data_IF_671259779273
#
_entry.id   IF_671259779273
#
_cell.length_a   1.000
_cell.length_b   1.000
_cell.length_c   1.000
_cell.angle_alpha   90.00
_cell.angle_beta   90.00
_cell.angle_gamma   90.00
#
_symmetry.space_group_name_H-M   'P 1'
#
loop_
_entity.id
_entity.type
_entity.pdbx_description
1 polymer ?
#
# COMPACT_ATOMS: atom_id res chain seq x y z
N UNK A 1 78.86 -26.27 7.63
CA UNK A 1 79.23 -26.02 6.20
C UNK A 1 77.72 -25.69 5.88
N UNK A 2 77.55 -25.34 5.76
CA UNK A 2 76.65 -24.00 4.52
C UNK A 2 74.90 -23.80 4.61
N UNK A 3 74.45 -22.89 5.49
CA UNK A 3 74.06 -21.97 4.98
C UNK A 3 72.94 -22.07 3.36
N UNK A 4 71.68 -21.83 3.65
CA UNK A 4 70.97 -21.27 2.06
C UNK A 4 69.43 -20.89 2.95
N UNK A 5 69.36 -19.61 3.50
CA UNK A 5 68.23 -18.92 3.54
C UNK A 5 67.55 -18.97 2.62
N UNK A 6 66.50 -19.00 2.49
CA UNK A 6 65.64 -18.12 1.05
C UNK A 6 64.35 -17.38 1.36
N UNK A 7 65.11 -16.18 1.60
CA UNK A 7 64.25 -15.11 1.99
C UNK A 7 62.94 -15.03 1.01
N UNK A 8 61.67 -14.93 1.06
CA UNK A 8 60.81 -14.84 0.38
C UNK A 8 59.92 -13.71 0.65
N UNK A 9 60.02 -12.69 0.29
CA UNK A 9 59.57 -11.39 0.34
C UNK A 9 58.27 -11.60 -0.22
N UNK A 10 57.18 -11.52 0.45
CA UNK A 10 55.60 -11.48 0.16
C UNK A 10 55.53 -9.81 -0.23
N UNK A 11 54.75 -9.63 -1.20
CA UNK A 11 53.75 -8.37 -1.19
C UNK A 11 53.17 -7.64 -0.88
N UNK A 12 53.49 -6.89 -0.04
CA UNK A 12 52.40 -5.94 0.81
C UNK A 12 51.11 -5.36 -0.15
N UNK A 13 49.96 -6.07 -0.20
CA UNK A 13 48.53 -5.51 -1.06
C UNK A 13 48.80 -3.99 -0.08
N UNK A 14 48.70 -3.00 -0.45
CA UNK A 14 47.80 -1.69 0.17
C UNK A 14 46.65 -1.62 -0.24
N UNK A 15 45.91 -2.68 0.18
CA UNK A 15 44.52 -1.60 0.02
C UNK A 15 44.70 -0.37 0.25
N UNK A 16 43.88 0.72 -0.17
CA UNK A 16 43.89 2.03 -0.05
C UNK A 16 42.30 2.08 -0.18
N UNK A 17 42.06 2.48 1.26
CA UNK A 17 40.64 2.96 1.40
C UNK A 17 40.34 4.17 0.55
N UNK A 18 38.91 3.78 -0.31
CA UNK A 18 37.95 5.21 -1.11
C UNK A 18 37.04 5.81 -0.14
N UNK A 19 37.57 6.92 -0.10
CA UNK A 19 36.84 7.79 0.67
C UNK A 19 35.92 8.37 -0.16
N UNK A 20 34.50 7.99 0.00
CA UNK A 20 33.46 8.94 -0.45
C UNK A 20 33.46 9.56 -0.07
N UNK A 21 34.19 11.17 -0.64
CA UNK A 21 33.21 12.31 -0.47
C UNK A 21 32.20 12.92 -1.07
N UNK A 22 31.37 12.61 0.59
CA UNK A 22 30.15 13.00 0.00
C UNK A 22 30.32 14.69 -0.04
N UNK A 23 29.83 15.48 -1.13
CA UNK A 23 29.41 16.49 -1.29
C UNK A 23 28.29 16.85 -0.44
N UNK A 24 28.62 17.46 0.35
CA UNK A 24 27.03 17.85 0.69
C UNK A 24 27.10 19.35 0.52
N UNK A 25 26.01 19.85 -0.88
CA UNK A 25 25.29 20.65 -1.27
C UNK A 25 23.91 20.77 0.02
N UNK A 26 23.89 22.20 0.26
CA UNK A 26 23.14 22.35 1.16
C UNK A 26 21.44 22.32 0.84
N UNK A 27 21.08 21.41 0.23
CA UNK A 27 19.63 21.45 -0.40
C UNK A 27 18.93 20.55 0.77
N UNK A 28 17.34 20.62 1.27
CA UNK A 28 16.46 19.96 1.96
C UNK A 28 16.45 18.32 1.14
N UNK A 29 16.53 17.32 2.35
CA UNK A 29 16.64 16.17 2.15
C UNK A 29 15.43 15.33 1.06
N UNK A 30 15.91 15.49 -0.30
CA UNK A 30 15.09 15.02 -1.06
C UNK A 30 14.74 12.98 -0.33
N UNK A 31 13.48 12.86 -0.53
CA UNK A 31 12.98 12.05 -0.07
C UNK A 31 12.93 10.39 -0.71
N UNK A 32 13.59 10.69 -2.04
CA UNK A 32 14.27 9.76 -2.64
C UNK A 32 15.57 8.82 -2.57
N UNK A 33 15.97 9.71 -1.48
CA UNK A 33 17.67 9.43 -0.80
C UNK A 33 17.45 8.65 0.48
N UNK A 34 16.58 8.92 1.24
CA UNK A 34 15.75 8.31 2.11
C UNK A 34 14.72 7.23 2.14
N UNK A 35 14.45 7.32 1.16
CA UNK A 35 13.67 5.54 0.68
C UNK A 35 14.71 4.55 -0.02
N UNK A 36 15.55 4.89 -0.71
CA UNK A 36 16.88 3.72 -0.73
C UNK A 36 17.94 3.04 0.03
N UNK A 37 17.52 3.88 1.46
CA UNK A 37 18.55 3.50 2.62
C UNK A 37 17.46 2.31 3.51
N UNK A 38 16.67 3.27 3.54
CA UNK A 38 15.30 2.14 4.39
C UNK A 38 14.71 0.82 3.25
N UNK A 39 14.62 1.22 2.52
CA UNK A 39 14.29 -0.25 0.92
C UNK A 39 15.29 -1.48 1.33
N UNK A 40 16.58 -1.31 1.39
CA UNK A 40 17.39 -2.25 1.90
C UNK A 40 17.16 -3.02 3.11
N UNK A 41 17.21 -2.03 4.26
CA UNK A 41 17.01 -2.83 5.56
C UNK A 41 15.34 -3.15 5.65
N UNK A 42 14.39 -2.99 4.97
CA UNK A 42 12.88 -3.13 5.44
C UNK A 42 12.22 -4.17 4.04
N UNK A 43 12.82 -4.49 2.97
CA UNK A 43 12.43 -5.51 1.99
C UNK A 43 12.47 -7.08 2.44
N UNK A 44 13.47 -7.19 4.09
CA UNK A 44 13.52 -8.60 4.08
C UNK A 44 12.56 -8.88 5.00
N UNK A 45 12.20 -7.60 6.29
CA UNK A 45 11.29 -7.84 7.16
C UNK A 45 9.67 -7.70 6.61
N UNK A 46 9.14 -7.00 5.49
CA UNK A 46 7.71 -7.18 5.01
C UNK A 46 7.30 -8.63 4.48
N UNK A 47 8.43 -9.59 3.96
CA UNK A 47 8.05 -10.84 3.71
C UNK A 47 7.59 -11.61 4.76
N UNK A 48 8.16 -11.26 6.12
CA UNK A 48 7.52 -12.00 6.87
C UNK A 48 6.72 -12.40 7.76
N UNK A 49 5.61 -10.96 7.77
CA UNK A 49 4.68 -10.94 8.58
C UNK A 49 3.34 -10.87 7.42
N UNK A 50 3.18 -12.13 6.45
CA UNK A 50 1.89 -12.70 5.95
C UNK A 50 1.67 -13.51 6.47
N UNK A 51 0.43 -13.25 7.48
CA UNK A 51 0.04 -14.96 7.76
C UNK A 51 0.47 -15.85 7.06
N UNK A 52 0.21 -17.71 7.88
CA UNK A 52 0.72 -18.14 7.06
C UNK A 52 -0.09 -19.11 6.00
N UNK A 53 -1.26 -18.64 5.88
CA UNK A 53 -2.37 -19.08 4.76
C UNK A 53 -2.17 -18.52 3.64
N UNK A 54 -1.53 -17.45 3.93
CA UNK A 54 -1.65 -16.59 2.64
C UNK A 54 -0.10 -16.50 1.76
N UNK A 55 0.85 -17.21 2.01
CA UNK A 55 2.01 -17.27 1.58
C UNK A 55 2.09 -17.17 0.53
N UNK A 56 1.07 -18.65 -0.16
CA UNK A 56 1.02 -18.63 -1.47
C UNK A 56 0.54 -17.84 -2.64
N UNK A 57 -0.21 -17.09 -2.19
CA UNK A 57 -0.51 -15.85 -3.03
C UNK A 57 0.47 -14.73 -2.71
N UNK A 58 0.88 -14.06 -1.95
CA UNK A 58 1.83 -13.17 -2.32
C UNK A 58 3.29 -13.65 -3.03
N UNK A 59 3.90 -14.96 -3.04
CA UNK A 59 4.49 -15.18 -3.93
C UNK A 59 4.20 -15.32 -5.44
N UNK A 60 2.64 -15.50 -5.74
CA UNK A 60 2.43 -15.16 -7.33
C UNK A 60 2.23 -14.05 -7.89
N UNK A 61 2.21 -13.04 -7.10
CA UNK A 61 1.55 -11.77 -7.02
C UNK A 61 3.41 -11.29 -7.32
N UNK A 62 4.30 -11.67 -6.95
CA UNK A 62 5.37 -11.52 -7.16
C UNK A 62 6.37 -12.06 -8.48
N UNK A 63 5.40 -13.21 -8.89
CA UNK A 63 6.16 -13.62 -10.38
C UNK A 63 5.49 -13.22 -11.36
N UNK A 64 4.61 -12.48 -11.43
CA UNK A 64 3.71 -12.03 -12.60
C UNK A 64 3.88 -10.31 -12.35
N UNK A 65 4.13 -9.59 -11.37
CA UNK A 65 4.51 -8.32 -11.85
C UNK A 65 5.96 -7.88 -11.72
N UNK A 66 6.71 -7.08 -12.03
CA UNK A 66 7.91 -7.04 -12.17
C UNK A 66 7.96 -5.83 -11.15
N UNK A 67 9.10 -6.66 -9.77
CA UNK A 67 9.00 -5.96 -8.57
C UNK A 67 9.90 -4.69 -8.41
N UNK A 68 9.30 -3.85 -8.04
CA UNK A 68 10.10 -2.31 -7.85
C UNK A 68 11.33 -2.40 -7.29
N UNK A 69 12.63 -1.92 -7.53
CA UNK A 69 13.88 -2.02 -6.62
C UNK A 69 13.39 -0.64 -5.92
N UNK A 70 14.50 -1.05 -4.84
CA UNK A 70 13.99 -0.06 -3.57
C UNK A 70 14.05 1.70 -3.88
N UNK A 71 14.92 2.01 -4.50
CA UNK A 71 15.16 3.34 -4.63
C UNK A 71 13.73 4.17 -5.52
N UNK A 72 13.08 3.20 -6.75
CA UNK A 72 11.74 3.40 -7.68
C UNK A 72 10.85 3.60 -6.57
N UNK A 73 10.40 2.97 -5.63
CA UNK A 73 9.35 2.92 -5.00
C UNK A 73 9.01 3.87 -4.54
N UNK A 74 9.38 4.68 -3.73
CA UNK A 74 9.04 6.11 -3.39
C UNK A 74 8.39 6.75 -4.42
N UNK A 75 9.15 7.27 -5.54
CA UNK A 75 8.29 8.12 -6.96
C UNK A 75 7.30 7.36 -7.36
N UNK A 76 7.33 6.09 -7.22
CA UNK A 76 6.28 5.34 -8.34
C UNK A 76 4.97 5.74 -7.05
N UNK A 77 4.92 5.57 -5.99
CA UNK A 77 3.82 5.59 -4.82
C UNK A 77 3.51 6.92 -4.09
N UNK A 78 4.46 8.35 -5.03
CA UNK A 78 4.04 9.25 -4.72
C UNK A 78 3.40 9.97 -5.90
N UNK A 79 3.84 9.24 -7.23
CA UNK A 79 3.12 9.62 -8.34
C UNK A 79 1.76 9.36 -8.41
N UNK A 80 1.44 7.43 -8.24
CA UNK A 80 0.22 7.01 -7.68
C UNK A 80 -0.33 7.69 -6.58
N UNK A 81 0.10 8.27 -5.49
CA UNK A 81 -1.09 8.95 -4.46
C UNK A 81 -1.21 10.45 -5.15
N UNK A 82 -0.59 10.93 -5.99
CA UNK A 82 -1.03 12.36 -6.38
C UNK A 82 -2.12 12.07 -7.25
N UNK A 83 -2.25 11.08 -8.32
CA UNK A 83 -2.99 10.65 -8.91
C UNK A 83 -4.10 10.23 -8.71
N UNK A 84 -4.51 9.45 -7.59
CA UNK A 84 -6.01 9.02 -6.69
C UNK A 84 -6.26 9.97 -6.04
N UNK A 85 -5.30 11.11 -5.86
CA UNK A 85 -5.60 12.45 -4.64
C UNK A 85 -6.41 13.25 -6.10
N UNK A 86 -6.25 13.05 -6.94
CA UNK A 86 -7.02 14.04 -8.42
C UNK A 86 -8.56 13.42 -8.51
N UNK A 87 -8.23 11.72 -8.35
CA UNK A 87 -9.54 10.81 -9.35
C UNK A 87 -10.31 10.98 -7.90
N UNK A 88 -10.26 11.44 -6.75
CA UNK A 88 -11.12 11.09 -5.77
C UNK A 88 -11.35 12.69 -5.36
N UNK A 89 -10.84 13.77 -5.69
CA UNK A 89 -11.47 15.49 -5.84
C UNK A 89 -12.80 15.82 -5.58
N UNK A 90 -12.97 16.33 -4.40
CA UNK A 90 -14.86 16.46 -4.64
C UNK A 90 -15.45 15.99 -4.34
N UNK A 91 -15.35 14.47 -3.78
CA UNK A 91 -15.92 13.25 -3.09
C UNK A 91 -16.24 13.40 -1.65
N UNK A 92 -14.90 13.89 -1.34
CA UNK A 92 -15.57 13.27 0.47
C UNK A 92 -14.01 12.35 0.35
N UNK A 93 -13.61 11.44 -0.40
CA UNK A 93 -12.82 10.58 -0.15
C UNK A 93 -11.48 10.91 0.49
N UNK A 94 -10.47 10.90 0.84
CA UNK A 94 -9.54 10.92 1.42
C UNK A 94 -8.11 9.55 0.53
N UNK A 95 -6.80 10.60 0.88
CA UNK A 95 -5.74 10.01 0.37
C UNK A 95 -4.66 9.83 1.21
N UNK A 96 -4.52 9.12 1.97
CA UNK A 96 -2.92 9.68 2.62
C UNK A 96 -2.05 8.52 2.62
N UNK A 97 -0.88 8.84 2.98
CA UNK A 97 0.32 7.78 2.76
C UNK A 97 1.03 8.29 4.03
N UNK A 98 1.26 6.85 4.56
CA UNK A 98 2.71 6.16 5.83
C UNK A 98 3.73 5.09 4.78
N UNK A 99 4.44 5.74 5.00
CA UNK A 99 5.91 5.06 4.45
C UNK A 99 5.28 4.82 3.19
N UNK A 100 5.16 3.53 2.63
CA UNK A 100 5.23 3.39 1.59
C UNK A 100 4.22 3.38 0.98
N UNK A 101 3.03 3.03 2.26
CA UNK A 101 1.35 2.55 2.01
C UNK A 101 0.60 3.77 1.70
N UNK A 102 -0.06 3.13 0.44
CA UNK A 102 -1.47 4.57 0.63
C UNK A 102 -2.67 4.13 1.32
N UNK A 103 -3.51 4.74 1.98
CA UNK A 103 -4.58 4.66 2.42
C UNK A 103 -5.59 5.51 1.81
N UNK A 104 -6.79 4.94 1.11
CA UNK A 104 -7.59 5.52 0.29
C UNK A 104 -8.77 5.32 1.34
N UNK A 105 -9.56 6.31 2.05
CA UNK A 105 -11.00 5.68 2.64
C UNK A 105 -12.03 6.49 1.97
N UNK A 106 -13.18 5.70 1.86
CA UNK A 106 -14.32 6.35 1.06
C UNK A 106 -15.82 6.05 2.09
N UNK A 107 -15.94 7.46 1.97
CA UNK A 107 -17.34 7.63 3.29
C UNK A 107 -18.23 6.76 2.60
N UNK A 108 -18.95 6.02 3.58
CA UNK A 108 -20.14 5.13 3.13
C UNK A 108 -21.09 5.64 2.33
N UNK A 109 -21.69 6.94 3.16
CA UNK A 109 -22.52 7.76 2.60
C UNK A 109 -23.18 8.24 1.32
N UNK A 110 -21.62 8.48 0.58
CA UNK A 110 -21.13 9.30 -0.53
C UNK A 110 -20.99 7.84 -1.53
N UNK A 111 -20.38 6.59 -1.15
CA UNK A 111 -20.47 5.51 -2.07
C UNK A 111 -21.37 4.46 -1.94
N UNK A 112 -22.51 4.46 -1.33
CA UNK A 112 -23.50 3.78 -0.63
C UNK A 112 -24.47 4.30 -0.81
N UNK A 113 -26.15 3.78 -1.00
CA UNK A 113 -27.05 4.43 -0.56
C UNK A 113 -27.39 3.60 1.25
N UNK A 114 -28.03 4.21 2.02
CA UNK A 114 -28.32 4.22 3.09
C UNK A 114 -28.48 2.44 2.86
N UNK A 115 -27.59 1.80 3.76
CA UNK A 115 -28.05 0.26 4.29
C UNK A 115 -28.25 -0.45 3.55
N UNK A 116 -27.17 0.02 2.20
CA UNK A 116 -27.35 -0.58 0.78
C UNK A 116 -25.66 -1.11 0.64
N UNK A 117 -25.21 -1.68 -0.13
CA UNK A 117 -23.72 -2.29 -0.75
C UNK A 117 -23.31 -2.01 -1.61
N UNK A 118 -24.81 -1.31 -2.68
CA UNK A 118 -24.84 -1.11 -4.10
C UNK A 118 -23.86 0.43 -4.92
N UNK A 119 -22.60 0.32 -5.29
CA UNK A 119 -22.04 1.49 -5.48
C UNK A 119 -23.17 3.28 -6.41
N UNK A 120 -23.09 3.68 -5.46
CA UNK A 120 -24.44 5.25 -5.42
C UNK A 120 -23.56 5.84 -7.31
N UNK A 121 -24.61 6.15 -8.33
CA UNK A 121 -24.44 6.19 -9.56
C UNK A 121 -23.43 7.90 -9.38
N UNK A 122 -23.40 8.55 -8.80
CA UNK A 122 -22.70 9.48 -8.86
C UNK A 122 -21.20 9.41 -8.30
N UNK A 123 -20.66 8.21 -7.56
CA UNK A 123 -19.46 7.81 -7.16
C UNK A 123 -19.12 6.88 -8.59
N UNK A 124 -19.79 6.40 -9.34
CA UNK A 124 -19.08 5.45 -10.31
C UNK A 124 -18.06 6.27 -10.93
N UNK A 125 -18.51 7.52 -11.44
CA UNK A 125 -17.54 8.49 -12.44
C UNK A 125 -15.61 8.19 -11.58
N UNK A 126 -16.00 8.60 -10.32
CA UNK A 126 -14.64 8.23 -9.79
C UNK A 126 -14.04 7.00 -9.55
N UNK A 127 -15.22 6.14 -8.90
CA UNK A 127 -14.28 5.28 -8.98
C UNK A 127 -13.87 4.51 -9.89
N UNK A 128 -14.47 5.01 -11.33
CA UNK A 128 -13.66 4.54 -12.46
C UNK A 128 -12.37 4.87 -13.06
N UNK A 129 -12.15 6.25 -12.58
CA UNK A 129 -10.54 6.74 -12.63
C UNK A 129 -9.42 6.15 -11.25
N UNK A 130 -10.24 5.84 -10.27
CA UNK A 130 -9.59 5.42 -9.55
C UNK A 130 -9.19 3.73 -9.91
N UNK A 131 -9.87 3.16 -10.61
CA UNK A 131 -9.58 1.74 -11.14
C UNK A 131 -8.62 1.81 -12.41
N UNK A 132 -8.51 2.75 -13.12
CA UNK A 132 -8.06 2.79 -14.42
C UNK A 132 -6.28 3.50 -13.79
N UNK A 133 -6.30 4.09 -12.71
CA UNK A 133 -5.17 4.70 -12.26
C UNK A 133 -4.18 3.03 -11.68
N UNK A 134 -5.17 2.36 -10.76
CA UNK A 134 -4.68 1.03 -10.12
C UNK A 134 -4.23 0.38 -10.97
N UNK A 135 -4.97 0.29 -12.15
CA UNK A 135 -4.52 -0.69 -13.11
C UNK A 135 -3.22 -0.16 -14.42
N UNK A 136 -2.75 1.05 -14.04
CA UNK A 136 -1.92 1.84 -14.69
C UNK A 136 -0.75 1.81 -13.15
N UNK A 137 -1.22 1.61 -12.47
CA UNK A 137 -0.07 1.19 -11.01
C UNK A 137 -0.23 0.18 -10.66
N UNK A 138 0.30 -1.20 -11.78
CA UNK A 138 0.60 -2.51 -11.73
C UNK A 138 1.09 -3.12 -10.43
N UNK A 139 2.01 -2.56 -10.12
CA UNK A 139 2.70 -3.08 -9.00
C UNK A 139 2.76 -2.68 -7.66
N UNK A 140 1.22 -2.76 -7.29
CA UNK A 140 0.93 -3.02 -6.25
C UNK A 140 -0.25 -3.78 -6.01
N UNK A 141 -0.17 -4.32 -4.11
CA UNK A 141 -1.66 -5.21 -3.67
C UNK A 141 -2.59 -4.11 -3.30
N UNK A 142 -3.54 -4.15 -3.61
CA UNK A 142 -4.87 -3.91 -2.65
C UNK A 142 -5.57 -4.61 -1.86
N UNK A 143 -5.65 -4.04 -0.26
CA UNK A 143 -6.97 -4.47 0.31
C UNK A 143 -8.10 -3.57 0.87
N UNK A 144 -8.92 -4.00 0.11
CA UNK A 144 -10.36 -3.32 0.40
C UNK A 144 -11.22 -3.72 1.72
N UNK A 145 -11.17 -2.90 3.03
CA UNK A 145 -11.84 -3.31 4.21
C UNK A 145 -12.83 -2.56 4.27
N UNK A 146 -14.31 -3.02 4.48
CA UNK A 146 -15.60 -2.63 4.93
C UNK A 146 -15.93 -2.61 6.38
N UNK A 147 -16.16 -0.94 6.80
CA UNK A 147 -16.03 -0.80 8.24
C UNK A 147 -18.40 -0.31 8.44
N UNK A 148 -18.84 -0.62 9.66
CA UNK A 148 -19.75 -0.19 10.19
C UNK A 148 -19.59 0.93 11.15
N UNK A 149 -20.35 1.47 11.59
CA UNK A 149 -20.84 1.89 13.00
C UNK A 149 -21.12 0.92 13.49
N UNK A 150 -21.17 1.22 15.24
CA UNK A 150 -21.74 0.15 16.30
C UNK A 150 -23.48 0.37 16.26
N UNK A 151 -24.06 0.63 15.38
CA UNK A 151 -25.66 0.88 15.17
C UNK A 151 -26.36 -0.79 14.68
N UNK A 152 -26.78 -1.30 15.22
CA UNK A 152 -27.71 -2.22 15.00
C UNK A 152 -26.87 -3.50 14.97
N UNK A 153 -27.19 -4.86 14.71
CA UNK A 153 -26.62 -5.92 15.12
C UNK A 153 -25.22 -6.11 14.72
N UNK A 154 -24.45 -6.76 15.08
CA UNK A 154 -23.32 -6.97 15.39
C UNK A 154 -22.68 -8.18 13.80
N UNK A 155 -23.69 -8.84 13.69
CA UNK A 155 -23.54 -10.50 12.93
C UNK A 155 -24.01 -9.61 11.41
N UNK A 156 -25.09 -8.40 11.60
CA UNK A 156 -25.22 -7.88 10.11
C UNK A 156 -24.67 -6.82 9.92
N UNK A 157 -23.66 -5.76 11.29
CA UNK A 157 -22.52 -5.54 10.70
C UNK A 157 -21.34 -5.70 10.22
N UNK A 158 -21.25 -7.10 10.08
CA UNK A 158 -20.16 -7.97 9.57
C UNK A 158 -20.44 -8.26 8.25
N UNK A 159 -21.49 -9.02 7.78
CA UNK A 159 -21.71 -8.88 6.24
C UNK A 159 -21.84 -7.68 5.62
N UNK A 160 -22.54 -7.26 5.98
CA UNK A 160 -22.71 -5.36 5.90
C UNK A 160 -21.67 -4.94 4.89
N UNK A 161 -20.31 -5.15 5.63
CA UNK A 161 -19.50 -4.26 5.56
C UNK A 161 -18.54 -5.44 4.64
N UNK A 162 -18.91 -6.62 4.43
CA UNK A 162 -18.20 -7.63 3.96
C UNK A 162 -18.33 -7.54 2.13
N UNK A 163 -20.29 -7.07 2.38
CA UNK A 163 -20.79 -7.05 0.94
C UNK A 163 -20.33 -5.39 0.11
N UNK A 164 -20.08 -4.40 0.93
CA UNK A 164 -19.51 -3.14 0.85
C UNK A 164 -17.98 -2.96 -0.16
N UNK A 165 -17.32 -3.78 0.82
CA UNK A 165 -15.67 -4.32 0.61
C UNK A 165 -15.65 -5.08 -0.51
N UNK A 166 -16.68 -6.17 -1.28
CA UNK A 166 -16.77 -6.94 -2.38
C UNK A 166 -17.37 -5.56 -3.32
N UNK A 167 -18.33 -5.06 -3.18
CA UNK A 167 -18.81 -3.97 -4.30
C UNK A 167 -17.57 -3.49 -5.24
N UNK A 168 -16.54 -2.70 -3.75
CA UNK A 168 -15.84 -1.70 -4.34
C UNK A 168 -14.65 -2.79 -5.08
N UNK A 169 -14.31 -3.80 -4.64
CA UNK A 169 -13.09 -4.89 -4.99
C UNK A 169 -13.82 -5.29 -6.51
N UNK A 170 -15.16 -5.71 -6.52
CA UNK A 170 -15.96 -5.80 -7.97
C UNK A 170 -15.76 -5.54 -8.70
N UNK A 171 -16.09 -4.11 -8.88
CA UNK A 171 -15.93 -2.99 -9.63
C UNK A 171 -14.66 -2.60 -10.21
N UNK A 172 -13.47 -2.96 -9.59
CA UNK A 172 -12.26 -2.66 -9.80
C UNK A 172 -11.78 -3.60 -10.68
N UNK A 173 -12.44 -4.82 -10.14
CA UNK A 173 -11.96 -5.90 -11.35
C UNK A 173 -12.56 -5.62 -12.91
N UNK A 174 -14.05 -5.35 -12.57
CA UNK A 174 -14.61 -5.04 -14.01
C UNK A 174 -13.93 -4.11 -14.81
N UNK A 175 -13.58 -2.87 -13.73
CA UNK A 175 -12.61 -1.78 -14.71
C UNK A 175 -11.01 -2.00 -14.75
N UNK A 176 -10.72 -3.08 -14.61
CA UNK A 176 -9.68 -3.27 -15.30
C UNK A 176 -8.53 -3.71 -14.59
N UNK A 177 -8.46 -3.80 -12.93
CA UNK A 177 -7.76 -3.76 -12.08
C UNK A 177 -7.57 -5.31 -11.86
N UNK A 178 -6.45 -6.06 -11.96
CA UNK A 178 -6.17 -7.72 -11.73
C UNK A 178 -6.72 -8.18 -10.49
N UNK A 179 -7.49 -9.36 -10.36
CA UNK A 179 -8.44 -9.79 -9.39
C UNK A 179 -6.99 -10.38 -8.24
N UNK A 180 -6.13 -10.94 -8.87
CA UNK A 180 -4.64 -11.44 -7.84
C UNK A 180 -4.69 -10.29 -6.90
N UNK A 181 -4.50 -9.09 -7.63
CA UNK A 181 -4.21 -8.12 -6.98
C UNK A 181 -5.01 -7.64 -5.58
N UNK A 182 -6.60 -8.20 -5.30
CA UNK A 182 -6.95 -7.15 -4.79
C UNK A 182 -7.61 -8.46 -3.64
N UNK A 183 -8.00 -8.16 -2.31
CA UNK A 183 -7.91 -8.89 -1.16
C UNK A 183 -9.44 -7.95 -0.77
N UNK A 184 -10.36 -8.86 -0.46
CA UNK A 184 -11.63 -7.67 0.31
C UNK A 184 -12.21 -8.57 1.25
N UNK A 185 -12.27 -7.61 2.35
CA UNK A 185 -12.72 -8.20 3.81
C UNK A 185 -13.80 -7.49 3.93
N UNK A 186 -14.72 -7.95 5.37
CA UNK A 186 -15.30 -6.67 5.87
C UNK A 186 -14.85 -6.90 7.44
N UNK A 187 -14.44 -5.85 8.44
CA UNK A 187 -14.41 -5.75 9.61
C UNK A 187 -15.49 -5.40 10.37
N UNK A 188 -16.63 -5.20 9.99
CA UNK A 188 -17.99 -5.08 11.10
C UNK A 188 -17.68 -3.61 11.65
N UNK A 189 -18.27 -3.34 12.79
CA UNK A 189 -18.19 -2.01 14.08
C UNK A 189 -16.77 -2.76 14.81
N UNK A 190 -15.93 -3.38 14.33
CA UNK A 190 -14.57 -3.96 15.58
C UNK A 190 -13.77 -2.87 15.37
N UNK A 191 -13.16 -1.74 14.57
CA UNK A 191 -12.48 -0.89 14.33
C UNK A 191 -12.54 0.17 13.65
N UNK A 192 -12.94 1.06 15.04
CA UNK A 192 -13.72 2.64 15.33
C UNK A 192 -12.88 3.42 14.94
N UNK A 193 -12.66 4.18 13.74
CA UNK A 193 -11.51 5.56 14.34
C UNK A 193 -11.88 7.17 14.89
N UNK A 194 -12.94 5.97 14.81
CA UNK A 194 -14.35 7.88 16.05
C UNK A 194 -15.07 7.40 17.38
N UNK A 195 -15.22 7.96 18.27
CA UNK A 195 -16.65 7.71 18.98
C UNK A 195 -17.57 7.21 18.18
N UNK A 196 -18.20 6.26 18.91
CA UNK A 196 -19.77 5.44 17.83
C UNK A 196 -20.54 6.42 18.26
N UNK A 197 -20.40 7.27 19.87
CA UNK A 197 -21.27 7.97 20.42
C UNK A 197 -21.75 9.49 20.15
N UNK A 198 -21.79 9.73 18.76
CA UNK A 198 -21.50 10.94 18.43
C UNK A 198 -22.29 10.47 16.65
N UNK A 199 -23.09 11.36 16.42
CA UNK A 199 -23.13 10.58 14.71
C UNK A 199 -22.07 11.32 13.62
N UNK A 200 -21.07 12.32 14.42
CA UNK A 200 -19.95 12.22 12.91
C UNK A 200 -18.96 11.32 13.53
N UNK A 201 -19.23 11.07 14.49
CA UNK A 201 -18.19 9.74 14.16
C UNK A 201 -18.41 8.41 13.75
N UNK A 202 -20.09 8.11 14.10
CA UNK A 202 -20.61 6.90 13.17
C UNK A 202 -20.51 7.05 12.13
N UNK A 203 -20.78 8.68 11.57
CA UNK A 203 -20.26 8.91 10.04
C UNK A 203 -18.94 8.30 9.68
N UNK A 204 -17.78 9.11 10.12
CA UNK A 204 -16.56 8.53 10.17
C UNK A 204 -16.02 6.85 9.94
N UNK A 205 -17.16 6.23 10.79
CA UNK A 205 -16.93 4.44 11.07
C UNK A 205 -17.39 4.12 9.93
N UNK A 206 -18.65 4.68 9.13
CA UNK A 206 -18.76 3.96 8.15
C UNK A 206 -18.09 3.94 6.95
N UNK A 207 -16.83 3.34 6.41
CA UNK A 207 -16.57 3.58 5.24
C UNK A 207 -15.80 2.35 4.74
N UNK A 208 -15.45 2.59 3.39
CA UNK A 208 -14.63 0.90 2.76
C UNK A 208 -12.97 2.35 3.14
N UNK A 209 -11.85 1.40 3.24
CA UNK A 209 -10.80 1.63 3.45
C UNK A 209 -10.15 0.77 2.48
N UNK A 210 -9.00 1.46 1.33
CA UNK A 210 -8.22 0.41 0.60
C UNK A 210 -6.57 0.75 0.93
N UNK A 211 -6.12 -0.18 1.46
CA UNK A 211 -4.53 -0.29 1.50
C UNK A 211 -3.86 -0.72 0.35
N UNK A 212 -3.17 0.43 -0.44
CA UNK A 212 -2.75 0.23 -1.68
C UNK A 212 -1.01 -0.05 -0.70
N UNK A 213 -0.16 -1.06 -1.16
CA UNK A 213 1.07 -1.10 -1.18
C UNK A 213 1.84 -1.98 -1.88
N UNK A 214 3.15 -1.24 -2.35
CA UNK A 214 3.79 -1.96 -3.58
C UNK A 214 4.45 -3.42 -3.37
N UNK A 215 4.66 -3.88 -4.19
CA UNK A 215 5.30 -4.75 -4.19
C UNK A 215 6.78 -4.58 -4.32
N UNK A 216 7.66 -5.25 -3.61
CA UNK A 216 9.25 -5.40 -3.09
C UNK A 216 9.82 -6.58 -3.83
N UNK A 217 10.76 -6.52 -4.10
CA UNK A 217 11.52 -7.66 -4.07
C UNK A 217 12.66 -7.52 -2.62
#
# INVERSE_FOLDING_TARGET
MDAWTRNRILPLVMLAPLALAACQTGGQPNRTMTGAGIGAAGGAVAGAIIDDDERGRGALIGAGAGALLGGAVGAYMDNQQAQLTQDLQGTGATVQRQGDVLYVQLPADVTFGFDQYDIQPQFIGSLTQVASTLAQYDQTVIDVTGHTDSTGDADYNQRLSEERANSVANFLVANGVARERILARGAGENFPIMSNDTEAGRQANRRVEMQIRPVTQ
#
